data_IF_750663497004
#
_entry.id   IF_750663497004
#
_cell.length_a   1.000
_cell.length_b   1.000
_cell.length_c   1.000
_cell.angle_alpha   90.00
_cell.angle_beta   90.00
_cell.angle_gamma   90.00
#
_symmetry.space_group_name_H-M   'P 1'
#
loop_
_entity.id
_entity.type
_entity.pdbx_description
1 polymer ?
#
# COMPACT_ATOMS: atom_id res chain seq x y z
N UNK A 1 -25.33 -7.05 -1.34
CA UNK A 1 -24.66 -6.39 -0.71
C UNK A 1 -24.06 -6.84 0.44
N UNK A 2 -22.44 -7.53 0.39
CA UNK A 2 -21.67 -7.68 1.50
C UNK A 2 -21.21 -6.69 2.34
N UNK A 3 -21.68 -6.06 3.78
CA UNK A 3 -21.91 -5.50 4.74
C UNK A 3 -20.30 -4.49 4.39
N UNK A 4 -20.39 -3.14 4.12
CA UNK A 4 -19.09 -2.28 4.05
C UNK A 4 -18.41 -1.92 5.52
N UNK A 5 -19.51 -1.61 6.13
CA UNK A 5 -19.12 -1.61 7.16
C UNK A 5 -18.25 -2.94 8.17
N UNK A 6 -18.28 -4.48 7.61
CA UNK A 6 -17.23 -5.37 8.15
C UNK A 6 -16.28 -5.57 7.86
N UNK A 7 -15.68 -4.61 6.78
CA UNK A 7 -14.32 -4.53 6.34
C UNK A 7 -13.61 -3.72 7.40
N UNK A 8 -14.25 -2.06 7.63
CA UNK A 8 -13.96 -1.14 8.29
C UNK A 8 -14.09 -1.87 10.09
N UNK A 9 -14.71 -2.75 10.17
CA UNK A 9 -14.37 -3.10 11.82
C UNK A 9 -13.60 -4.30 11.68
N UNK A 10 -12.82 -4.75 10.43
CA UNK A 10 -11.87 -5.88 10.89
C UNK A 10 -10.59 -5.14 10.72
N UNK A 11 -10.21 -3.80 10.33
CA UNK A 11 -9.47 -2.81 10.66
C UNK A 11 -9.25 -2.28 11.87
N UNK A 12 -10.44 -2.32 12.51
CA UNK A 12 -10.21 -1.18 13.58
C UNK A 12 -9.84 -2.81 14.52
N UNK A 13 -10.26 -4.19 14.28
CA UNK A 13 -10.37 -5.24 15.09
C UNK A 13 -8.84 -5.93 15.40
N UNK A 14 -8.63 -5.57 14.02
CA UNK A 14 -7.05 -6.46 13.63
C UNK A 14 -6.19 -5.58 14.56
N UNK A 15 -6.16 -3.92 14.43
CA UNK A 15 -5.40 -2.91 15.24
C UNK A 15 -5.03 -3.14 17.00
N UNK A 16 -6.31 -3.49 16.90
CA UNK A 16 -6.13 -3.85 19.01
C UNK A 16 -5.78 -5.27 19.07
N UNK A 17 -6.09 -6.23 18.22
CA UNK A 17 -5.27 -7.69 18.34
C UNK A 17 -3.96 -7.34 17.72
N UNK A 18 -3.63 -6.87 16.77
CA UNK A 18 -1.96 -6.37 17.13
C UNK A 18 -1.28 -5.32 18.20
N UNK A 19 -2.16 -4.79 18.94
CA UNK A 19 -1.26 -4.21 19.92
C UNK A 19 -1.91 -4.91 21.20
N UNK A 20 -2.53 -5.92 21.44
CA UNK A 20 -2.51 -6.72 21.97
C UNK A 20 -1.56 -7.80 22.38
N UNK A 21 -1.72 -8.58 21.08
CA UNK A 21 -0.78 -9.56 20.59
C UNK A 21 0.50 -9.11 19.93
N UNK A 22 1.61 -8.05 20.27
CA UNK A 22 2.76 -7.78 19.32
C UNK A 22 3.25 -8.94 18.72
N UNK A 23 3.52 -9.68 18.80
CA UNK A 23 4.41 -10.36 18.28
C UNK A 23 3.74 -11.79 17.39
N UNK A 24 2.30 -11.84 17.66
CA UNK A 24 1.53 -12.78 16.83
C UNK A 24 1.32 -12.61 15.08
N UNK A 25 1.85 -13.98 14.41
CA UNK A 25 1.83 -13.06 13.15
C UNK A 25 0.08 -13.46 12.36
N UNK A 26 -0.64 -14.18 12.91
CA UNK A 26 -2.01 -14.12 12.40
C UNK A 26 -2.99 -13.15 12.32
N UNK A 27 -2.54 -12.18 13.47
CA UNK A 27 -3.07 -10.80 13.35
C UNK A 27 -2.73 -9.67 11.90
N UNK A 28 -1.49 -9.46 12.05
CA UNK A 28 -0.81 -8.56 11.00
C UNK A 28 -1.01 -9.76 9.25
N UNK A 29 -1.51 -10.94 8.75
CA UNK A 29 -1.51 -11.81 7.83
C UNK A 29 -3.08 -11.50 7.71
N UNK A 30 -3.48 -11.61 8.87
CA UNK A 30 -5.72 -10.98 8.82
C UNK A 30 -5.38 -9.66 8.72
N UNK A 31 -4.93 -8.33 8.81
CA UNK A 31 -4.67 -7.31 8.61
C UNK A 31 -4.48 -7.08 6.95
N UNK A 32 -3.69 -8.06 6.67
CA UNK A 32 -2.86 -7.71 5.02
C UNK A 32 -3.84 -7.90 4.36
N UNK A 33 -4.67 -9.38 4.81
CA UNK A 33 -5.53 -10.14 4.01
C UNK A 33 -7.24 -8.77 4.23
N UNK A 34 -7.31 -8.28 4.53
CA UNK A 34 -8.62 -7.26 4.97
C UNK A 34 -7.89 -6.35 3.71
N UNK A 35 -7.16 -5.54 4.35
CA UNK A 35 -6.42 -4.41 3.20
C UNK A 35 -6.43 -4.83 1.88
N UNK A 36 -5.86 -6.08 1.53
CA UNK A 36 -5.87 -6.49 -0.18
C UNK A 36 -7.76 -6.86 -0.25
N UNK A 37 -8.38 -7.13 -0.06
CA UNK A 37 -9.80 -7.22 -0.28
C UNK A 37 -10.51 -6.03 -0.12
N UNK A 38 -10.34 -4.61 0.65
CA UNK A 38 -10.75 -3.37 0.54
C UNK A 38 -10.35 -3.34 -1.12
N UNK A 39 -8.93 -2.80 -1.26
CA UNK A 39 -8.75 -2.88 -2.90
C UNK A 39 -9.21 -3.97 -3.87
N UNK A 40 -9.57 -4.66 -3.53
CA UNK A 40 -10.03 -5.53 -4.57
C UNK A 40 -11.28 -5.13 -4.75
N UNK A 41 -12.37 -4.94 -3.60
CA UNK A 41 -13.60 -4.85 -4.10
C UNK A 41 -14.25 -3.40 -3.88
N UNK A 42 -12.85 -2.19 -4.26
CA UNK A 42 -13.55 -1.40 -4.27
C UNK A 42 -13.38 -0.06 -2.73
N UNK A 43 -13.39 -0.64 -1.78
CA UNK A 43 -13.89 0.38 -0.50
C UNK A 43 -13.00 0.81 -0.52
N UNK A 44 -14.32 2.18 -0.11
CA UNK A 44 -13.39 3.57 0.90
C UNK A 44 -14.36 3.83 1.50
N UNK A 45 -14.02 4.88 2.92
CA UNK A 45 -14.82 5.43 3.56
C UNK A 45 -14.78 6.27 3.73
N UNK A 46 -16.31 6.97 3.08
CA UNK A 46 -16.60 8.31 2.65
C UNK A 46 -16.33 9.23 3.93
N UNK A 47 -16.87 8.54 5.07
CA UNK A 47 -16.83 9.24 6.49
C UNK A 47 -15.38 9.90 7.04
N UNK A 48 -14.13 9.21 6.46
CA UNK A 48 -12.85 9.24 6.88
C UNK A 48 -12.03 10.80 6.68
N UNK A 49 -12.57 11.47 7.63
CA UNK A 49 -12.23 13.22 7.42
C UNK A 49 -10.60 13.10 6.98
N UNK A 50 -10.21 12.26 7.32
CA UNK A 50 -8.24 12.48 7.97
C UNK A 50 -8.07 12.71 6.42
N UNK A 51 -8.34 12.71 4.92
CA UNK A 51 -8.49 13.28 3.75
C UNK A 51 -6.72 12.75 3.48
N UNK A 52 -6.74 11.13 3.37
CA UNK A 52 -5.21 10.95 3.46
C UNK A 52 -3.65 11.09 3.75
N UNK A 53 -4.41 11.67 4.64
CA UNK A 53 -2.79 12.66 5.44
C UNK A 53 -1.81 11.43 5.97
N UNK A 54 -2.13 10.57 5.91
CA UNK A 54 -0.60 9.60 5.99
C UNK A 54 0.02 9.13 4.86
N UNK A 55 -0.66 9.22 3.69
CA UNK A 55 -0.24 8.67 2.25
C UNK A 55 0.86 10.35 2.08
N UNK A 56 -0.02 11.45 2.12
CA UNK A 56 0.42 12.50 1.87
C UNK A 56 2.00 12.72 2.80
N UNK A 57 2.58 12.71 4.42
CA UNK A 57 3.38 12.30 5.44
C UNK A 57 4.33 11.43 4.40
N UNK A 58 3.70 9.90 3.77
CA UNK A 58 4.70 9.07 3.42
C UNK A 58 5.72 9.48 2.18
N UNK A 59 4.48 9.53 1.18
CA UNK A 59 5.20 10.55 0.02
C UNK A 59 6.16 11.62 -0.19
N UNK A 60 5.61 12.71 1.04
CA UNK A 60 6.49 13.53 1.44
C UNK A 60 7.88 13.20 2.22
N UNK A 61 7.86 12.19 3.06
CA UNK A 61 9.07 11.86 3.86
C UNK A 61 10.07 11.28 2.42
N UNK A 62 9.65 10.07 1.61
CA UNK A 62 10.25 9.68 0.71
C UNK A 62 10.87 10.37 0.05
N UNK A 63 10.33 12.04 -0.43
CA UNK A 63 10.53 12.74 -1.48
C UNK A 63 11.26 13.68 -0.66
N UNK A 64 11.84 13.99 -0.02
CA UNK A 64 12.75 14.57 1.04
C UNK A 64 12.02 15.73 1.13
N UNK A 65 11.03 15.29 2.09
CA UNK A 65 10.08 16.73 2.30
C UNK A 65 9.50 17.45 1.76
N UNK A 66 8.91 17.25 0.46
CA UNK A 66 8.35 17.95 -0.40
C UNK A 66 6.94 18.09 0.19
N UNK A 67 6.35 18.99 -0.16
CA UNK A 67 5.55 19.61 0.58
C UNK A 67 4.30 18.97 -0.34
N UNK A 68 3.06 18.24 -0.56
CA UNK A 68 2.41 17.79 -1.28
C UNK A 68 0.51 18.24 -0.92
N UNK A 69 0.13 19.56 -1.44
CA UNK A 69 -0.86 20.30 -1.24
C UNK A 69 -2.53 19.51 -1.07
N UNK A 70 -1.72 18.95 -2.13
CA UNK A 70 -3.73 18.57 -2.52
C UNK A 70 -3.64 16.62 -3.27
N UNK A 71 -4.70 16.44 -3.83
CA UNK A 71 -5.21 14.78 -4.25
C UNK A 71 -4.33 14.79 -5.69
N UNK A 72 -4.29 16.30 -6.52
CA UNK A 72 -3.55 16.14 -8.07
C UNK A 72 -2.02 15.88 -7.79
N UNK A 73 -1.51 16.81 -7.11
CA UNK A 73 -0.25 16.69 -6.53
C UNK A 73 0.00 14.95 -6.42
N UNK A 74 -0.90 14.86 -5.52
CA UNK A 74 -0.18 13.31 -4.54
C UNK A 74 -0.64 12.38 -6.06
N UNK A 75 -1.39 12.10 -7.09
CA UNK A 75 -1.53 11.40 -8.00
C UNK A 75 -0.39 11.85 -9.12
N UNK A 76 0.29 12.77 -9.33
CA UNK A 76 1.21 13.07 -10.03
C UNK A 76 2.61 12.07 -9.76
N UNK A 77 2.50 11.68 -8.63
CA UNK A 77 3.86 10.86 -7.88
C UNK A 77 3.25 9.27 -8.23
N UNK A 78 2.40 9.40 -7.64
CA UNK A 78 1.35 7.88 -7.33
C UNK A 78 1.27 7.34 -9.24
N UNK A 79 0.43 7.85 -9.92
CA UNK A 79 0.27 7.24 -11.19
C UNK A 79 0.29 8.74 -12.26
N UNK A 80 1.72 8.86 -12.40
CA UNK A 80 2.14 9.79 -13.34
C UNK A 80 1.58 9.60 -14.62
N UNK A 81 1.25 8.26 -15.22
CA UNK A 81 0.93 7.89 -16.42
C UNK A 81 -0.51 8.32 -17.37
N UNK A 82 -1.58 8.86 -15.44
CA UNK A 82 -2.88 8.96 -15.75
C UNK A 82 -3.45 10.45 -16.27
N UNK A 83 -4.16 10.51 -16.62
CA UNK A 83 -4.75 11.79 -16.91
C UNK A 83 -6.27 11.86 -16.07
N UNK A 84 -6.27 13.04 -15.50
CA UNK A 84 -7.33 12.50 -14.03
C UNK A 84 -8.63 12.35 -14.91
N UNK A 85 -8.97 13.11 -16.28
CA UNK A 85 -10.20 12.74 -17.02
C UNK A 85 -10.67 11.68 -17.24
N UNK A 86 -10.02 10.48 -17.27
CA UNK A 86 -10.27 9.30 -17.24
C UNK A 86 -10.07 8.06 -16.27
N UNK A 87 -9.91 9.18 -14.93
CA UNK A 87 -10.03 8.24 -13.77
C UNK A 87 -11.46 8.04 -13.16
N UNK A 88 -11.76 6.21 -12.56
CA UNK A 88 -13.16 6.25 -12.18
C UNK A 88 -12.74 6.83 -10.19
N UNK A 89 -13.87 7.75 -10.16
CA UNK A 89 -13.88 8.32 -8.87
C UNK A 89 -13.99 7.50 -7.64
N UNK A 90 -14.78 6.13 -8.11
CA UNK A 90 -15.13 5.24 -6.86
C UNK A 90 -13.83 4.63 -6.92
N UNK A 91 -12.88 3.94 -7.97
CA UNK A 91 -11.64 3.55 -7.88
C UNK A 91 -10.49 4.47 -7.30
N UNK A 92 -10.43 5.52 -7.73
CA UNK A 92 -9.56 6.59 -7.16
C UNK A 92 -9.51 6.65 -5.89
N UNK A 93 -10.86 6.51 -5.24
CA UNK A 93 -11.51 7.25 -3.36
C UNK A 93 -10.47 5.53 -2.85
N UNK A 94 -11.30 4.35 -3.46
CA UNK A 94 -10.34 3.01 -3.13
C UNK A 94 -9.04 3.27 -3.14
N UNK A 95 -8.41 3.71 -3.85
CA UNK A 95 -7.07 3.17 -4.44
C UNK A 95 -6.02 4.07 -3.37
N UNK A 96 -6.63 5.51 -3.25
CA UNK A 96 -5.73 6.41 -2.55
C UNK A 96 -6.44 5.93 -0.61
N UNK A 97 -7.21 5.54 -0.41
CA UNK A 97 -7.90 4.85 1.01
C UNK A 97 -6.89 3.61 1.22
N UNK A 98 -6.50 3.07 0.27
CA UNK A 98 -6.42 1.53 0.30
C UNK A 98 -4.82 2.09 1.23
N UNK A 99 -4.27 3.12 0.17
CA UNK A 99 -2.46 3.58 0.20
C UNK A 99 -2.37 4.02 1.62
N UNK A 100 -3.48 4.92 1.98
CA UNK A 100 -3.61 5.60 3.01
C UNK A 100 -3.31 4.49 4.47
N UNK A 101 -3.82 3.37 4.32
CA UNK A 101 -3.92 2.69 5.75
C UNK A 101 -2.68 1.74 5.46
N UNK A 102 -2.25 1.49 4.22
CA UNK A 102 -1.18 0.98 4.45
C UNK A 102 0.17 1.93 5.01
N UNK A 103 0.37 3.04 4.65
CA UNK A 103 1.06 3.94 4.76
C UNK A 103 1.34 4.36 6.33
N UNK A 104 0.00 4.41 7.03
CA UNK A 104 -0.88 4.57 8.64
C UNK A 104 0.61 3.16 9.06
N UNK A 105 -0.19 1.94 8.28
CA UNK A 105 0.43 0.52 8.65
C UNK A 105 2.01 0.41 9.04
N UNK A 106 3.06 0.85 7.55
CA UNK A 106 3.82 1.13 8.07
C UNK A 106 4.99 2.61 9.18
N UNK A 107 4.13 3.35 9.32
CA UNK A 107 4.24 3.94 10.48
C UNK A 107 4.00 3.37 12.12
N UNK A 108 2.99 2.63 11.76
CA UNK A 108 2.84 1.93 13.28
C UNK A 108 3.60 0.89 13.21
N UNK A 109 4.13 -0.14 12.47
CA UNK A 109 4.95 -0.92 12.31
C UNK A 109 6.29 -0.17 13.21
N UNK A 110 6.85 0.97 12.64
CA UNK A 110 7.84 1.90 13.43
C UNK A 110 8.14 2.18 14.87
N UNK A 111 6.59 2.90 15.19
CA UNK A 111 5.92 2.67 16.59
C UNK A 111 6.15 1.36 17.35
N UNK A 112 5.62 0.57 16.93
CA UNK A 112 5.83 -0.57 17.72
C UNK A 112 7.12 -1.32 17.35
N UNK A 113 7.63 -1.05 17.19
CA UNK A 113 9.76 -1.21 17.13
C UNK A 113 9.81 -0.52 17.81
N UNK A 114 9.63 0.82 17.79
CA UNK A 114 10.18 1.94 19.24
C UNK A 114 9.85 1.76 20.63
N UNK A 115 8.84 1.13 20.84
CA UNK A 115 8.66 0.81 21.73
C UNK A 115 8.33 -0.93 22.61
N UNK A 116 8.76 -1.78 21.28
CA UNK A 116 8.58 -2.96 22.23
C UNK A 116 9.89 -3.82 21.29
N UNK A 117 10.86 -2.76 20.98
CA UNK A 117 11.92 -3.24 20.26
C UNK A 117 11.71 -3.78 18.75
N UNK A 118 13.14 -4.62 18.13
CA UNK A 118 12.90 -5.50 16.87
C UNK A 118 11.82 -6.57 17.05
N UNK A 119 11.01 -7.22 16.18
CA UNK A 119 10.20 -8.20 16.01
C UNK A 119 10.19 -8.61 14.46
N UNK A 120 10.09 -9.88 14.01
CA UNK A 120 9.84 -10.32 12.57
C UNK A 120 8.98 -10.21 12.34
N UNK A 121 7.80 -10.10 13.25
CA UNK A 121 6.11 -9.72 12.84
C UNK A 121 6.06 -7.83 12.25
N UNK A 122 6.54 -7.70 12.96
CA UNK A 122 6.57 -5.80 12.75
C UNK A 122 7.34 -5.94 11.19
N UNK A 123 8.50 -6.37 10.53
CA UNK A 123 8.95 -6.70 9.25
C UNK A 123 8.75 -7.30 8.40
N UNK A 124 7.47 -8.23 8.74
CA UNK A 124 7.32 -9.11 7.66
C UNK A 124 5.77 -7.71 7.37
N UNK A 125 4.92 -7.62 8.24
CA UNK A 125 4.50 -6.70 7.94
C UNK A 125 4.83 -5.22 7.08
N UNK A 126 5.40 -4.67 7.71
CA UNK A 126 6.03 -3.29 6.73
C UNK A 126 6.54 -3.57 5.39
N UNK A 127 7.33 -4.80 5.36
CA UNK A 127 7.45 -5.71 3.90
C UNK A 127 6.24 -5.58 3.00
N UNK A 128 5.01 -6.47 3.84
CA UNK A 128 3.83 -6.42 3.22
C UNK A 128 2.96 -5.28 2.62
N UNK A 129 3.45 -4.24 3.03
CA UNK A 129 2.91 -2.74 3.41
C UNK A 129 3.46 -2.02 1.90
N UNK A 130 4.63 -2.22 2.19
CA UNK A 130 5.70 -1.93 0.73
C UNK A 130 5.50 -2.40 -0.29
N UNK A 131 5.04 -4.08 -0.53
CA UNK A 131 4.95 -4.65 -1.65
C UNK A 131 3.45 -4.02 -2.16
N UNK A 132 2.50 -4.20 -1.16
CA UNK A 132 1.14 -3.73 -1.64
C UNK A 132 1.12 -2.17 -2.53
N UNK A 133 1.87 -1.27 -1.72
CA UNK A 133 1.91 -0.04 -2.34
C UNK A 133 2.49 0.14 -3.59
N UNK A 134 3.87 -0.75 -3.50
CA UNK A 134 4.23 -0.39 -5.44
C UNK A 134 3.42 -1.46 -6.53
N UNK A 135 2.58 -2.48 -5.56
CA UNK A 135 1.82 -3.27 -6.48
C UNK A 135 0.59 -2.32 -7.05
N UNK A 136 0.16 -2.02 -6.39
CA UNK A 136 -1.32 -0.70 -6.46
C UNK A 136 -0.77 0.64 -7.37
N UNK A 137 0.45 0.79 -6.89
CA UNK A 137 1.18 1.74 -8.10
C UNK A 137 1.06 1.43 -9.55
N UNK A 138 1.95 0.51 -9.48
CA UNK A 138 2.12 -0.41 -10.83
C UNK A 138 0.96 -0.56 -11.45
N UNK A 139 -0.25 -1.00 -10.66
CA UNK A 139 -1.14 -1.49 -11.55
C UNK A 139 -2.34 -0.05 -11.70
N UNK A 140 -2.12 0.86 -11.03
CA UNK A 140 -2.78 1.96 -11.05
C UNK A 140 -3.35 1.98 -12.51
N UNK A 141 -3.05 2.43 -13.72
CA UNK A 141 -2.78 2.77 -14.77
C UNK A 141 -4.18 1.49 -15.49
N UNK A 142 -4.03 0.04 -15.21
CA UNK A 142 -5.54 -0.45 -15.49
C UNK A 142 -6.47 -0.30 -14.14
N UNK A 143 -5.96 0.05 -13.09
CA UNK A 143 -6.99 -0.25 -12.02
C UNK A 143 -7.77 1.36 -12.04
N UNK A 144 -7.42 2.26 -12.11
CA UNK A 144 -8.15 3.79 -12.40
C UNK A 144 -8.96 4.13 -13.27
N UNK A 145 -8.38 3.54 -14.53
CA UNK A 145 -9.66 3.66 -15.77
C UNK A 145 -10.20 2.12 -16.34
N UNK A 146 -10.51 1.74 -15.66
CA UNK A 146 -11.68 0.76 -15.62
C UNK A 146 -12.66 1.14 -15.94
N UNK A 147 -13.64 0.98 -16.61
CA UNK A 147 -14.54 1.55 -16.55
C UNK A 147 -16.04 0.34 -16.42
N UNK A 148 -15.47 -0.46 -15.77
CA UNK A 148 -15.78 -1.35 -14.75
C UNK A 148 -17.45 -1.78 -15.72
N UNK A 149 -17.07 -3.72 -16.17
CA UNK A 149 -18.32 -4.20 -16.61
C UNK A 149 -18.24 -5.01 -14.96
N UNK A 150 -19.48 -5.08 -13.96
CA UNK A 150 -19.55 -5.85 -12.83
C UNK A 150 -19.25 -7.09 -13.14
N UNK A 151 -18.67 -7.55 -12.43
CA UNK A 151 -18.23 -9.42 -12.50
C UNK A 151 -16.62 -9.74 -11.45
N UNK A 152 -17.16 -10.58 -10.59
CA UNK A 152 -16.42 -11.44 -10.00
C UNK A 152 -14.86 -12.24 -10.99
N UNK A 153 -13.87 -11.52 -11.08
CA UNK A 153 -13.00 -11.55 -11.22
C UNK A 153 -12.13 -12.77 -10.08
N UNK A 154 -12.98 -13.94 -9.75
CA UNK A 154 -12.44 -14.54 -8.50
C UNK A 154 -10.75 -15.26 -9.98
N UNK A 155 -9.46 -14.44 -9.61
CA UNK A 155 -8.82 -15.53 -9.80
C UNK A 155 -7.97 -15.08 -8.66
N UNK A 156 -8.43 -16.28 -7.70
CA UNK A 156 -7.18 -17.01 -6.62
C UNK A 156 -5.67 -16.64 -7.33
N UNK A 157 -5.03 -15.61 -7.72
CA UNK A 157 -4.22 -15.45 -8.24
C UNK A 157 -3.04 -16.19 -7.40
N UNK A 158 -2.17 -17.31 -7.67
CA UNK A 158 -1.00 -17.57 -6.83
C UNK A 158 0.08 -16.61 -7.10
N UNK A 159 1.14 -16.52 -5.95
CA UNK A 159 1.86 -15.04 -5.85
C UNK A 159 2.98 -15.14 -7.09
N UNK A 160 2.82 -15.17 -8.35
CA UNK A 160 3.66 -15.10 -9.38
C UNK A 160 2.73 -14.34 -10.80
N UNK A 161 2.14 -13.57 -10.40
CA UNK A 161 1.83 -12.61 -11.63
C UNK A 161 3.04 -11.96 -12.07
N UNK A 162 3.50 -12.23 -13.56
CA UNK A 162 4.58 -11.46 -13.95
C UNK A 162 4.31 -10.12 -13.79
N UNK A 163 5.49 -9.73 -13.24
CA UNK A 163 5.81 -8.18 -13.04
C UNK A 163 5.80 -7.74 -14.80
N UNK A 164 4.72 -7.41 -15.06
CA UNK A 164 4.57 -6.17 -16.27
C UNK A 164 5.36 -5.33 -16.10
N UNK A 165 6.71 -5.20 -16.95
CA UNK A 165 7.45 -4.19 -16.94
C UNK A 165 6.71 -3.42 -17.20
N UNK A 166 5.88 -2.57 -16.38
CA UNK A 166 5.62 -1.10 -16.67
C UNK A 166 7.14 -0.12 -16.32
N UNK A 167 7.76 0.40 -17.01
CA UNK A 167 8.85 0.87 -16.68
C UNK A 167 9.13 1.53 -15.13
N UNK A 168 9.44 0.80 -14.69
CA UNK A 168 10.12 1.43 -13.22
C UNK A 168 10.66 2.44 -13.19
N UNK A 169 11.62 2.66 -14.33
CA UNK A 169 12.57 3.66 -14.35
C UNK A 169 12.32 4.95 -14.77
N UNK A 170 10.50 4.66 -14.90
CA UNK A 170 10.08 6.24 -14.87
C UNK A 170 9.29 7.10 -13.84
N UNK A 171 8.71 5.80 -12.98
CA UNK A 171 8.34 6.94 -11.42
C UNK A 171 9.55 7.04 -10.12
N UNK A 172 9.75 8.92 -10.42
CA UNK A 172 10.15 9.62 -9.19
C UNK A 172 9.75 8.80 -8.26
N UNK A 173 8.47 8.40 -7.75
CA UNK A 173 8.05 7.94 -6.45
C UNK A 173 8.79 6.49 -5.85
N UNK A 174 8.65 5.58 -7.24
CA UNK A 174 8.85 3.88 -6.71
C UNK A 174 10.39 4.29 -6.92
N UNK A 175 10.94 5.18 -7.23
CA UNK A 175 12.58 5.27 -7.25
C UNK A 175 12.87 5.54 -5.91
N UNK A 176 12.13 6.53 -5.36
CA UNK A 176 12.69 6.91 -3.97
C UNK A 176 11.68 5.50 -2.66
N UNK A 177 10.74 4.99 -3.00
CA UNK A 177 10.61 3.74 -2.34
C UNK A 177 11.97 2.78 -2.16
N UNK A 178 12.22 2.45 -3.88
CA UNK A 178 13.72 1.74 -4.04
C UNK A 178 14.80 2.46 -3.13
N UNK A 179 15.46 3.44 -3.01
CA UNK A 179 16.22 3.40 -2.47
C UNK A 179 16.03 4.06 -0.97
N UNK A 180 15.45 4.13 -0.35
CA UNK A 180 14.61 3.99 0.65
C UNK A 180 14.91 2.32 1.15
N UNK A 181 14.35 1.71 0.69
CA UNK A 181 14.48 0.01 1.03
C UNK A 181 16.08 -0.45 0.85
N UNK A 182 16.45 -0.09 -0.44
CA UNK A 182 17.98 -0.40 -0.49
C UNK A 182 18.51 0.27 0.49
N UNK A 183 19.02 1.10 1.26
CA UNK A 183 19.25 1.70 2.71
C UNK A 183 19.22 1.16 3.96
N UNK A 184 18.34 -0.52 3.96
CA UNK A 184 18.04 -1.25 5.05
C UNK A 184 19.18 -1.73 4.48
N UNK A 185 19.98 -2.19 6.37
CA UNK A 185 20.89 -3.13 6.38
C UNK A 185 20.59 -4.22 6.45
N UNK A 186 19.52 -5.01 6.93
CA UNK A 186 19.51 -6.46 7.00
C UNK A 186 19.70 -7.12 5.68
N UNK A 187 20.92 -8.16 5.76
CA UNK A 187 21.22 -9.03 4.73
C UNK A 187 20.29 -9.97 3.52
N UNK A 188 19.51 -10.54 3.96
CA UNK A 188 18.60 -11.03 3.20
C UNK A 188 17.26 -9.67 2.62
N UNK A 189 17.22 -8.61 3.37
CA UNK A 189 15.85 -7.55 2.49
C UNK A 189 16.41 -7.48 1.37
N UNK A 190 17.91 -7.18 0.66
CA UNK A 190 18.21 -6.64 -0.35
C UNK A 190 17.52 -7.85 -1.49
N UNK A 191 17.55 -9.11 -1.46
CA UNK A 191 17.13 -10.20 -1.98
C UNK A 191 15.41 -10.09 -2.31
N UNK A 192 14.97 -9.76 -0.93
CA UNK A 192 13.52 -9.42 -0.97
C UNK A 192 13.28 -8.59 -1.90
N UNK A 193 13.53 -7.13 -1.81
CA UNK A 193 13.55 -6.22 -2.65
C UNK A 193 13.81 -6.92 -3.94
N UNK A 194 14.80 -7.40 -4.64
CA UNK A 194 14.59 -8.17 -5.69
C UNK A 194 13.89 -8.74 -6.21
N UNK A 195 13.05 -9.72 -5.66
CA UNK A 195 12.42 -11.10 -5.77
C UNK A 195 11.34 -10.17 -6.08
N UNK A 196 10.63 -10.07 -4.60
CA UNK A 196 9.24 -9.16 -4.46
C UNK A 196 8.45 -8.08 -5.03
N UNK A 197 10.16 -6.81 -4.99
CA UNK A 197 9.54 -5.33 -5.63
C UNK A 197 10.17 -5.66 -6.92
N UNK A 198 10.72 -6.31 -7.39
CA UNK A 198 11.60 -5.98 -8.93
C UNK A 198 12.68 -5.73 -9.11
N UNK A 199 12.82 -4.49 -7.84
CA UNK A 199 14.26 -3.48 -7.67
C UNK A 199 15.36 -4.43 -7.86
N UNK A 200 15.85 -4.17 -8.91
CA UNK A 200 17.11 -4.66 -9.29
C UNK A 200 18.67 -4.08 -8.44
N UNK A 201 19.49 -5.20 -7.62
CA UNK A 201 20.69 -4.05 -7.00
C UNK A 201 21.49 -3.76 -8.22
N UNK A 202 21.90 -2.57 -8.10
CA UNK A 202 23.43 -2.44 -9.28
C UNK A 202 24.50 -2.85 -8.13
#
# INVERSE_FOLDING_TARGET
MKAPHLLKFEIFKTEKFIRKHIHDYSCYNHRQFVLAKMSEVGYYDEDDGRNFEELFRYVGQLLNDATIDNVDDLLSWLAPSILREGMNEIRLHSFLFCLNLAAYDLRFCEELRALYGESHAFENHRRFMVKFIVDQCRGAACSLTDAGNGGNGVTGQQPMSKITKLDDQDSVFLRAIKNSEMNRTAPQHKKWCKLFLGFDIE
#
